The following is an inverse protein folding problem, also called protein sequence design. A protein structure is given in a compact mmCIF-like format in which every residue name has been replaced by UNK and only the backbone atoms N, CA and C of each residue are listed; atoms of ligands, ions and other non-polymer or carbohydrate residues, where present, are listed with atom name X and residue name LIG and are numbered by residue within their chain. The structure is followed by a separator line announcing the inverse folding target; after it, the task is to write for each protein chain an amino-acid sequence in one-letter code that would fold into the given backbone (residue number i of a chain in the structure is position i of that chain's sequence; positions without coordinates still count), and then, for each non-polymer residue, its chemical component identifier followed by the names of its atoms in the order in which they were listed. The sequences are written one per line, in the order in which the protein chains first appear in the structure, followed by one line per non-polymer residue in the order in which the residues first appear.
data_IF_175930065574
#
_entry.id   IF_175930065574
#
_cell.length_a   1.000
_cell.length_b   1.000
_cell.length_c   1.000
_cell.angle_alpha   90.00
_cell.angle_beta   90.00
_cell.angle_gamma   90.00
#
_symmetry.space_group_name_H-M   'P 1'
#
loop_
_entity.id
_entity.type
_entity.pdbx_description
1 polymer ?
#
# COMPACT_ATOMS: atom_id res chain seq x y z
N UNK A 1 8.40 30.64 -25.00
CA UNK A 1 8.97 29.73 -23.98
C UNK A 1 8.13 28.90 -23.58
N UNK A 2 8.31 27.62 -24.62
CA UNK A 2 7.17 26.25 -24.14
C UNK A 2 8.05 25.56 -22.63
N UNK A 3 6.76 25.70 -21.81
CA UNK A 3 7.11 24.68 -20.54
C UNK A 3 6.54 23.88 -20.81
N UNK A 4 7.68 22.92 -20.86
CA UNK A 4 7.07 21.13 -20.62
C UNK A 4 6.63 20.72 -19.49
N UNK A 5 5.46 20.32 -19.38
CA UNK A 5 4.93 19.44 -18.06
C UNK A 5 4.95 18.34 -18.27
N UNK A 6 6.07 18.10 -17.63
CA UNK A 6 7.24 17.06 -17.58
C UNK A 6 7.36 16.51 -15.75
N UNK A 7 6.56 16.45 -15.16
CA UNK A 7 6.50 15.89 -13.74
C UNK A 7 5.20 15.07 -13.15
N UNK A 8 4.12 14.20 -14.28
CA UNK A 8 3.17 13.87 -13.45
C UNK A 8 3.47 12.53 -13.06
N UNK A 9 4.63 11.82 -14.06
CA UNK A 9 4.83 10.23 -14.42
C UNK A 9 5.79 9.49 -13.47
N UNK A 10 6.54 10.20 -12.89
CA UNK A 10 7.25 9.57 -11.97
C UNK A 10 6.89 8.42 -10.87
N UNK A 11 7.03 7.42 -10.90
CA UNK A 11 6.53 6.47 -10.11
C UNK A 11 6.98 6.74 -8.69
N UNK A 12 6.19 7.02 -7.54
CA UNK A 12 6.56 7.35 -6.04
C UNK A 12 7.52 6.36 -5.35
N UNK A 13 8.40 6.01 -5.00
CA UNK A 13 9.07 4.92 -4.45
C UNK A 13 8.47 4.82 -2.88
N UNK A 14 8.49 3.41 -2.95
CA UNK A 14 8.02 2.93 -1.71
C UNK A 14 8.88 2.80 -0.70
N UNK A 15 8.60 3.66 0.51
CA UNK A 15 9.22 3.53 1.55
C UNK A 15 10.16 2.14 1.85
N UNK A 16 11.39 1.79 1.90
CA UNK A 16 11.81 0.79 1.94
C UNK A 16 11.65 0.40 3.64
N UNK A 17 12.16 -1.37 3.71
CA UNK A 17 12.11 -1.66 4.95
C UNK A 17 12.76 -3.53 4.35
N UNK A 18 13.42 -3.97 5.57
CA UNK A 18 13.99 -5.13 5.32
C UNK A 18 13.24 -6.22 5.72
N UNK A 19 13.32 -7.03 5.03
CA UNK A 19 12.67 -8.64 5.02
C UNK A 19 12.50 -8.88 6.88
N UNK A 20 13.34 -9.20 7.47
CA UNK A 20 13.44 -9.16 8.69
C UNK A 20 12.03 -8.35 9.90
N UNK A 21 11.76 -7.12 9.43
CA UNK A 21 10.80 -6.46 9.89
C UNK A 21 9.55 -6.63 9.52
N UNK A 22 9.16 -7.11 8.18
CA UNK A 22 8.27 -7.26 7.34
C UNK A 22 7.76 -8.76 7.56
N UNK A 23 8.99 -10.01 7.81
CA UNK A 23 8.32 -11.18 8.07
C UNK A 23 7.67 -11.11 9.60
N UNK A 24 8.40 -10.75 10.64
CA UNK A 24 8.34 -10.39 12.05
C UNK A 24 6.81 -9.46 12.29
N UNK A 25 6.49 -8.52 11.76
CA UNK A 25 5.28 -7.94 11.20
C UNK A 25 4.10 -9.17 10.85
N UNK A 26 4.44 -9.94 9.84
CA UNK A 26 3.26 -10.97 9.21
C UNK A 26 3.10 -11.99 10.10
N UNK A 27 4.54 -12.34 10.84
CA UNK A 27 4.38 -13.32 12.11
C UNK A 27 3.29 -12.81 13.07
N UNK A 28 3.14 -11.28 13.58
CA UNK A 28 2.96 -11.32 14.43
C UNK A 28 3.60 -10.73 15.74
N UNK A 29 5.17 -10.67 15.42
CA UNK A 29 6.17 -10.37 16.40
C UNK A 29 6.99 -9.63 16.31
N UNK A 30 6.77 -8.50 15.08
CA UNK A 30 7.40 -7.18 15.69
C UNK A 30 6.50 -6.83 16.79
N UNK A 31 7.50 -6.09 17.71
CA UNK A 31 6.60 -5.00 18.60
C UNK A 31 6.01 -3.51 17.95
N UNK A 32 6.36 -3.04 17.21
CA UNK A 32 5.77 -2.00 16.43
C UNK A 32 5.33 -2.28 15.27
N UNK A 33 4.47 -3.26 15.07
CA UNK A 33 3.48 -3.18 13.82
C UNK A 33 3.09 -2.38 12.89
N UNK A 34 3.40 -1.04 13.41
CA UNK A 34 2.32 -0.17 13.01
C UNK A 34 3.37 1.09 12.37
N UNK A 35 4.97 0.86 12.59
CA UNK A 35 5.67 1.43 11.74
C UNK A 35 6.13 0.77 11.06
N UNK A 36 5.31 -0.71 10.33
CA UNK A 36 5.18 -0.99 9.15
C UNK A 36 3.83 -0.93 8.45
N UNK A 37 2.64 -1.12 9.21
CA UNK A 37 1.86 -1.16 8.76
C UNK A 37 0.99 0.16 8.72
N UNK A 38 0.11 0.45 8.06
CA UNK A 38 -0.41 1.73 7.64
C UNK A 38 0.07 2.63 6.82
N UNK A 39 -0.36 4.03 7.02
CA UNK A 39 0.37 5.06 5.63
C UNK A 39 1.44 5.79 6.29
N UNK A 40 2.23 5.70 5.43
CA UNK A 40 3.76 6.52 5.81
C UNK A 40 4.15 7.50 4.90
N UNK A 41 4.12 8.68 4.78
CA UNK A 41 5.03 9.80 4.20
C UNK A 41 6.71 9.00 3.77
N UNK A 42 6.99 9.15 2.41
CA UNK A 42 8.09 9.23 2.03
C UNK A 42 8.08 9.58 0.52
N UNK A 43 9.39 10.03 0.27
CA UNK A 43 9.94 11.02 -1.10
C UNK A 43 8.94 11.66 -1.81
N UNK A 44 8.17 12.12 -1.04
CA UNK A 44 7.16 12.93 -1.51
C UNK A 44 5.82 12.18 -2.32
N UNK A 45 5.93 11.04 -1.53
CA UNK A 45 4.40 10.31 -1.72
C UNK A 45 4.05 9.53 -0.18
N UNK A 46 3.12 8.87 -0.64
CA UNK A 46 2.85 8.02 0.46
C UNK A 46 2.41 6.35 0.45
N UNK A 47 3.14 5.23 1.40
CA UNK A 47 3.46 4.12 0.96
C UNK A 47 2.27 3.62 2.02
N UNK A 48 1.86 2.92 1.77
CA UNK A 48 0.26 2.17 2.36
C UNK A 48 0.77 0.80 1.99
N UNK A 49 0.92 0.08 3.70
CA UNK A 49 1.13 -1.43 3.79
C UNK A 49 0.02 -1.93 4.76
N UNK A 50 -0.72 -2.72 4.16
CA UNK A 50 -1.70 -3.60 5.21
C UNK A 50 -1.08 -5.29 5.36
N UNK A 51 -1.89 -5.84 6.20
CA UNK A 51 -1.06 -7.43 6.55
C UNK A 51 -2.71 -8.13 5.86
N UNK A 52 -2.80 -9.19 4.61
CA UNK A 52 -4.00 -9.45 4.41
C UNK A 52 -3.55 -10.97 3.79
N UNK A 53 -3.17 -12.10 4.84
CA UNK A 53 -3.13 -13.47 4.45
C UNK A 53 -3.86 -14.20 3.59
N UNK A 54 -3.68 -14.91 2.60
CA UNK A 54 -4.29 -15.49 1.93
C UNK A 54 -5.60 -14.32 0.87
N UNK A 55 -5.03 -13.15 0.51
CA UNK A 55 -6.25 -12.22 -0.13
C UNK A 55 -5.48 -12.68 -1.99
N UNK A 56 -6.02 -12.67 -2.65
CA UNK A 56 -5.85 -12.96 -3.93
C UNK A 56 -5.61 -11.23 -4.91
N UNK A 57 -6.33 -10.16 -4.12
CA UNK A 57 -6.56 -8.85 -4.60
C UNK A 57 -6.41 -8.02 -3.43
N UNK A 58 -5.66 -6.80 -3.22
CA UNK A 58 -5.69 -5.81 -2.61
C UNK A 58 -5.91 -4.36 -3.16
N UNK A 59 -6.88 -3.62 -2.88
CA UNK A 59 -6.37 -1.76 -3.52
C UNK A 59 -7.01 -1.41 -2.24
N UNK A 60 -6.03 0.33 -2.48
CA UNK A 60 -6.43 1.48 -1.69
C UNK A 60 -7.57 1.86 -2.07
N UNK A 61 -8.74 2.36 -1.57
CA UNK A 61 -9.83 3.65 -2.20
C UNK A 61 -9.89 4.68 -1.22
N UNK A 62 -9.75 5.58 -2.59
CA UNK A 62 -9.65 6.81 -2.24
C UNK A 62 -10.67 7.82 -2.18
N UNK A 63 -11.13 8.94 -1.14
CA UNK A 63 -12.26 9.65 -1.21
C UNK A 63 -12.73 10.09 -2.31
N UNK A 64 -12.20 10.35 -3.44
CA UNK A 64 -12.62 10.90 -4.94
C UNK A 64 -12.99 9.56 -5.67
N UNK A 65 -12.96 8.17 -5.21
CA UNK A 65 -13.72 7.21 -6.02
C UNK A 65 -12.44 6.05 -6.41
N UNK A 66 -11.39 6.52 -6.75
CA UNK A 66 -9.73 6.01 -7.02
C UNK A 66 -9.72 4.66 -6.42
N UNK A 67 -9.25 4.16 -7.35
CA UNK A 67 -8.57 2.69 -6.27
C UNK A 67 -7.44 2.30 -7.10
N UNK A 68 -6.64 2.16 -6.23
CA UNK A 68 -4.73 1.72 -6.17
C UNK A 68 -4.38 0.03 -5.99
N UNK A 69 -4.79 -0.25 -7.44
CA UNK A 69 -4.43 -1.80 -6.60
C UNK A 69 -2.86 -1.86 -5.72
N UNK A 70 -2.46 -2.80 -4.91
CA UNK A 70 -1.58 -3.19 -4.03
C UNK A 70 -1.15 -4.29 -5.09
N UNK A 71 0.45 -4.37 -4.75
CA UNK A 71 1.79 -5.46 -4.93
C UNK A 71 1.22 -6.38 -3.56
N UNK A 72 1.67 -7.65 -3.29
CA UNK A 72 2.38 -8.60 -2.51
C UNK A 72 3.28 -8.69 -2.08
N UNK A 73 4.08 -8.02 -1.32
CA UNK A 73 5.13 -7.98 -0.88
C UNK A 73 6.21 -8.48 0.08
N UNK A 74 5.24 -9.06 0.76
CA UNK A 74 6.30 -10.14 1.65
C UNK A 74 4.90 -11.03 2.78
N UNK A 75 4.80 -12.21 3.12
CA UNK A 75 3.92 -13.17 3.99
C UNK A 75 2.52 -12.46 3.90
N UNK A 76 2.03 -12.15 3.10
CA UNK A 76 0.86 -11.23 3.24
C UNK A 76 0.51 -9.87 3.37
N UNK A 77 1.60 -9.01 3.25
CA UNK A 77 2.02 -8.21 3.47
C UNK A 77 1.51 -7.54 1.90
N UNK A 78 0.61 -6.35 1.72
CA UNK A 78 0.66 -5.40 0.52
C UNK A 78 0.76 -4.44 0.49
N UNK A 79 1.77 -3.69 -0.90
CA UNK A 79 1.94 -2.32 -0.49
C UNK A 79 1.74 -1.80 -1.55
N UNK A 80 1.63 -0.27 -2.02
CA UNK A 80 1.45 0.99 -2.95
C UNK A 80 1.88 2.32 -2.03
N UNK A 81 2.67 2.77 -3.56
CA UNK A 81 3.31 3.96 -3.49
C UNK A 81 2.40 4.73 -4.04
N UNK A 82 1.41 5.89 -3.16
CA UNK A 82 0.51 7.12 -3.73
C UNK A 82 1.30 8.18 -3.81
N UNK A 83 1.19 8.55 -5.32
CA UNK A 83 1.86 10.07 -5.43
C UNK A 83 0.78 11.75 -5.32
N UNK A 84 0.68 11.26 -3.56
CA UNK A 84 0.30 11.92 -2.23
C UNK A 84 1.11 12.80 -1.50
N UNK A 85 1.08 14.01 -1.13
CA UNK A 85 1.53 14.91 -0.40
C UNK A 85 1.59 14.49 1.28
N UNK A 86 0.27 14.16 2.04
CA UNK A 86 -0.10 13.65 2.72
C UNK A 86 -0.75 12.30 2.91
N UNK A 87 -0.87 11.78 4.26
CA UNK A 87 -1.50 10.35 4.48
C UNK A 87 -3.41 10.79 3.90
N UNK A 88 -3.94 10.23 2.88
CA UNK A 88 -4.81 10.80 2.80
C UNK A 88 -5.94 9.98 3.71
N UNK A 89 -7.28 10.10 3.89
CA UNK A 89 -8.61 8.92 4.21
C UNK A 89 -8.75 8.07 3.57
N UNK A 90 -8.40 7.13 3.94
CA UNK A 90 -8.26 5.53 2.78
C UNK A 90 -9.31 4.51 3.17
N UNK A 91 -9.61 3.72 2.36
CA UNK A 91 -9.85 2.21 2.65
C UNK A 91 -9.28 1.31 2.08
N UNK A 92 -9.08 0.44 2.43
CA UNK A 92 -8.66 -1.19 1.94
C UNK A 92 -10.14 -2.51 1.21
N UNK A 93 -9.27 -2.69 0.11
CA UNK A 93 -10.90 -3.57 -0.38
C UNK A 93 -9.60 -4.74 -0.64
N UNK A 94 -10.25 -5.69 -0.51
CA UNK A 94 -9.73 -7.13 -0.44
C UNK A 94 -10.59 -8.11 -0.95
N UNK A 95 -10.00 -9.08 -1.98
CA UNK A 95 -10.68 -9.92 -2.70
C UNK A 95 -9.74 -11.36 -2.29
N UNK A 96 -10.62 -12.62 -1.53
CA UNK A 96 -10.08 -13.34 -0.98
C UNK A 96 -9.87 -14.84 -2.11
N UNK A 97 -10.90 -14.81 -2.97
CA UNK A 97 -11.15 -15.64 -3.84
C UNK A 97 -11.58 -15.47 -5.37
N UNK A 98 -10.98 -15.62 -6.40
CA UNK A 98 -11.40 -15.33 -7.69
C UNK A 98 -12.52 -16.70 -8.11
N UNK A 99 -13.77 -15.79 -7.15
CA UNK A 99 -14.94 -16.77 -7.40
C UNK A 99 -15.47 -17.49 -5.79
N UNK A 100 -15.60 -16.59 -5.17
CA UNK A 100 -17.12 -16.42 -4.14
C UNK A 100 -17.26 -15.35 -3.40
N UNK A 101 -18.75 -14.88 -3.63
CA UNK A 101 -19.35 -13.98 -3.59
C UNK A 101 -20.23 -14.30 -2.21
N UNK A 102 -19.89 -13.99 -0.90
CA UNK A 102 -20.82 -14.18 -0.08
C UNK A 102 -21.83 -13.26 0.26
N UNK A 103 -23.11 -13.10 0.10
CA UNK A 103 -24.35 -12.85 0.35
C UNK A 103 -24.48 -12.73 1.84
#
# INVERSE_FOLDING_TARGET
MSHTTESADRPVPVMPLGEHELGATATGSHHEPHAVLGAHEYEGGVTVRTLKPFASEVAVLLPDGSAHGMEHEHDGIWTVALPLAEVPSYRIRVTWSAGENWV
#
